data_IF_014520668233
#
_entry.id   IF_014520668233
#
_cell.length_a   1.000
_cell.length_b   1.000
_cell.length_c   1.000
_cell.angle_alpha   90.00
_cell.angle_beta   90.00
_cell.angle_gamma   90.00
#
_symmetry.space_group_name_H-M   'P 1'
#
loop_
_entity.id
_entity.type
_entity.pdbx_description
1 polymer ?
#
# COMPACT_ATOMS: atom_id res chain seq x y z
N UNK A 1 -0.87 2.85 -20.69
CA UNK A 1 -1.64 2.47 -19.62
C UNK A 1 -2.68 1.45 -20.30
N UNK A 2 -3.48 1.70 -21.63
CA UNK A 2 -4.46 0.28 -22.13
C UNK A 2 -3.72 -1.10 -22.47
N UNK A 3 -2.46 -1.22 -22.85
CA UNK A 3 -2.03 -2.48 -23.21
C UNK A 3 -1.96 -3.46 -21.86
N UNK A 4 -1.20 -2.66 -21.24
CA UNK A 4 -1.06 -3.40 -19.67
C UNK A 4 -2.71 -3.59 -18.98
N UNK A 5 -3.33 -2.67 -19.03
CA UNK A 5 -4.40 -2.87 -18.13
C UNK A 5 -5.24 -4.48 -18.56
N UNK A 6 -5.49 -4.05 -20.53
CA UNK A 6 -5.90 -5.56 -21.12
C UNK A 6 -4.80 -7.00 -20.92
N UNK A 7 -3.95 -6.99 -20.83
CA UNK A 7 -3.24 -7.98 -20.48
C UNK A 7 -3.19 -8.07 -19.10
N UNK A 8 -3.23 -7.29 -18.36
CA UNK A 8 -3.77 -7.90 -16.85
C UNK A 8 -5.02 -8.23 -16.64
N UNK A 9 -6.31 -7.44 -17.29
CA UNK A 9 -7.23 -8.70 -17.41
C UNK A 9 -7.44 -10.00 -17.97
N UNK A 10 -6.77 -9.67 -19.26
CA UNK A 10 -6.61 -11.49 -19.98
C UNK A 10 -6.14 -12.39 -19.49
N UNK A 11 -4.66 -11.88 -18.47
CA UNK A 11 -4.35 -12.91 -17.84
C UNK A 11 -4.67 -13.39 -16.18
N UNK A 12 -5.95 -12.79 -15.69
CA UNK A 12 -6.73 -12.91 -14.61
C UNK A 12 -5.98 -12.29 -13.24
N UNK A 13 -5.48 -11.54 -13.01
CA UNK A 13 -4.48 -10.72 -12.39
C UNK A 13 -5.91 -9.99 -11.76
N UNK A 14 -5.74 -10.76 -10.45
CA UNK A 14 -6.92 -10.46 -9.07
C UNK A 14 -6.65 -9.27 -8.57
N UNK A 15 -5.81 -8.70 -8.42
CA UNK A 15 -5.24 -7.61 -7.18
C UNK A 15 -4.63 -6.12 -8.51
N UNK A 16 -5.12 -5.18 -7.63
CA UNK A 16 -4.33 -3.87 -7.98
C UNK A 16 -3.37 -3.26 -7.23
N UNK A 17 -2.07 -3.09 -7.66
CA UNK A 17 -1.47 -2.45 -6.53
C UNK A 17 -0.88 -1.10 -6.82
N UNK A 18 -0.85 -0.04 -5.95
CA UNK A 18 -0.89 1.30 -6.48
C UNK A 18 0.39 2.14 -5.58
N UNK A 19 1.26 2.92 -6.18
CA UNK A 19 2.29 3.19 -5.11
C UNK A 19 2.22 4.69 -5.60
N UNK A 20 2.94 5.21 -4.52
CA UNK A 20 3.11 7.01 -4.52
C UNK A 20 3.34 7.85 -6.14
N UNK A 21 4.28 6.60 -6.04
CA UNK A 21 5.43 6.59 -7.30
C UNK A 21 4.14 6.87 -8.80
N UNK A 22 2.79 6.34 -8.60
CA UNK A 22 1.47 6.84 -9.63
C UNK A 22 2.00 8.09 -9.47
N UNK A 23 1.33 8.67 -8.26
CA UNK A 23 1.25 10.17 -8.23
C UNK A 23 2.63 11.13 -9.15
N UNK A 24 3.36 10.81 -8.68
CA UNK A 24 4.75 11.58 -8.83
C UNK A 24 5.01 11.32 -10.26
N UNK A 25 4.49 10.31 -11.05
CA UNK A 25 4.81 10.10 -12.53
C UNK A 25 3.71 10.72 -13.15
N UNK A 26 2.31 11.45 -12.68
CA UNK A 26 1.17 12.61 -12.81
C UNK A 26 1.69 13.44 -12.79
N UNK A 27 2.55 13.91 -11.62
CA UNK A 27 3.00 15.20 -11.06
C UNK A 27 4.09 15.78 -12.53
N UNK A 28 5.36 14.70 -12.81
CA UNK A 28 5.98 14.66 -13.77
C UNK A 28 5.56 15.12 -15.29
N UNK A 29 4.15 14.32 -15.68
CA UNK A 29 3.83 14.45 -16.40
C UNK A 29 2.81 15.52 -16.83
N UNK A 30 2.02 15.72 -15.79
CA UNK A 30 1.51 17.33 -15.99
C UNK A 30 2.63 18.79 -15.78
N UNK A 31 3.48 18.93 -15.16
CA UNK A 31 4.52 19.61 -14.77
C UNK A 31 5.25 19.70 -15.97
N UNK A 32 5.46 18.82 -16.74
CA UNK A 32 6.52 18.12 -17.90
C UNK A 32 8.41 18.28 -17.22
N UNK A 33 8.22 17.56 -16.11
CA UNK A 33 9.31 17.92 -15.31
C UNK A 33 9.88 16.61 -14.67
N UNK A 34 11.14 16.29 -14.50
CA UNK A 34 12.00 15.44 -14.31
C UNK A 34 12.51 15.60 -12.75
N UNK A 35 11.66 16.59 -12.35
CA UNK A 35 11.61 16.64 -10.69
C UNK A 35 10.78 18.06 -10.73
N UNK A 36 9.16 17.24 -10.29
CA UNK A 36 8.26 18.07 -9.19
C UNK A 36 8.47 18.83 -8.79
N UNK A 37 7.86 20.17 -8.30
CA UNK A 37 8.41 20.96 -7.48
C UNK A 37 7.42 20.42 -6.13
N UNK A 38 7.26 21.18 -4.92
CA UNK A 38 6.21 20.69 -3.24
C UNK A 38 4.56 20.97 -4.57
N UNK A 39 4.62 22.21 -4.90
CA UNK A 39 3.34 22.36 -5.30
C UNK A 39 2.73 21.22 -6.78
N UNK A 40 3.94 21.12 -7.59
CA UNK A 40 3.59 20.48 -8.34
C UNK A 40 3.37 18.83 -8.06
N UNK A 41 3.72 18.92 -7.31
CA UNK A 41 3.44 17.30 -6.04
C UNK A 41 1.80 17.50 -5.61
N UNK A 42 1.87 18.75 -5.17
CA UNK A 42 0.50 19.06 -4.44
C UNK A 42 -0.61 19.24 -5.09
N UNK A 43 -0.43 20.16 -6.22
CA UNK A 43 -1.46 19.91 -7.50
C UNK A 43 -1.68 18.78 -8.25
N UNK A 44 -0.66 17.60 -8.34
CA UNK A 44 -0.75 16.35 -8.72
C UNK A 44 -1.42 15.31 -7.67
N UNK A 45 -1.14 15.58 -6.47
CA UNK A 45 -2.15 14.96 -5.17
C UNK A 45 -3.71 15.77 -5.21
N UNK A 46 -3.45 17.08 -5.59
CA UNK A 46 -4.84 17.76 -5.41
C UNK A 46 -5.37 17.21 -6.65
N UNK A 47 -5.13 17.35 -7.92
CA UNK A 47 -6.11 16.45 -8.99
C UNK A 47 -6.15 15.03 -9.22
N UNK A 48 -5.17 14.57 -8.33
CA UNK A 48 -5.70 13.01 -8.09
C UNK A 48 -6.54 12.93 -7.07
N UNK A 49 -6.57 13.54 -5.88
CA UNK A 49 -7.75 13.98 -4.79
C UNK A 49 -9.02 14.32 -5.87
N UNK A 50 -9.00 15.28 -6.32
CA UNK A 50 -10.22 15.97 -7.52
C UNK A 50 -10.59 15.19 -8.52
N UNK A 51 -9.57 14.30 -8.62
CA UNK A 51 -10.04 13.29 -9.50
C UNK A 51 -11.06 12.20 -9.27
N UNK A 52 -10.53 11.54 -7.80
CA UNK A 52 -11.07 10.81 -6.77
C UNK A 52 -12.18 10.93 -6.28
N UNK A 53 -12.44 12.65 -5.50
CA UNK A 53 -13.72 13.25 -5.42
C UNK A 53 -14.81 13.12 -6.54
N UNK A 54 -13.83 13.91 -7.96
CA UNK A 54 -14.85 13.86 -8.79
C UNK A 54 -15.46 12.83 -9.59
N UNK A 55 -14.68 11.99 -9.05
CA UNK A 55 -15.12 10.38 -9.51
C UNK A 55 -14.44 10.02 -8.22
N UNK A 56 -15.62 9.36 -7.03
CA UNK A 56 -15.86 9.07 -6.03
C UNK A 56 -15.39 7.29 -6.83
N UNK A 57 -14.97 6.70 -7.16
CA UNK A 57 -15.13 5.76 -8.62
C UNK A 57 -13.74 5.48 -9.28
N UNK A 58 -12.79 6.09 -9.53
CA UNK A 58 -12.07 5.99 -10.25
C UNK A 58 -11.11 4.33 -10.28
N UNK A 59 -11.17 4.15 -9.03
CA UNK A 59 -10.21 2.73 -8.09
C UNK A 59 -11.12 1.52 -8.57
N UNK A 60 -12.63 2.44 -8.07
CA UNK A 60 -13.51 1.11 -8.15
C UNK A 60 -14.32 1.13 -9.72
N UNK A 61 -13.82 2.03 -11.04
CA UNK A 61 -14.13 1.74 -12.32
C UNK A 61 -13.22 0.88 -12.66
N UNK A 62 -11.38 1.58 -12.47
CA UNK A 62 -10.39 0.58 -12.82
C UNK A 62 -10.63 -1.12 -12.60
N UNK A 63 -10.92 -1.10 -11.05
CA UNK A 63 -11.51 -2.44 -10.34
C UNK A 63 -12.61 -3.46 -11.19
N UNK A 64 -13.13 -2.58 -11.82
CA UNK A 64 -14.98 -3.14 -12.48
C UNK A 64 -14.08 -3.24 -14.24
N UNK A 65 -13.06 -2.58 -14.86
CA UNK A 65 -12.64 -2.45 -15.91
C UNK A 65 -11.85 -3.82 -16.24
N UNK A 66 -10.45 -3.84 -14.73
CA UNK A 66 -9.69 -4.95 -14.66
C UNK A 66 -10.76 -6.66 -14.30
N UNK A 67 -11.57 -6.48 -13.91
CA UNK A 67 -12.62 -7.82 -13.39
C UNK A 67 -12.09 -8.05 -11.81
N UNK A 68 -11.78 -7.42 -11.58
CA UNK A 68 -11.09 -7.46 -9.71
C UNK A 68 -12.11 -6.70 -8.47
N UNK A 69 -11.79 -7.63 -7.64
CA UNK A 69 -12.38 -6.62 -6.35
C UNK A 69 -11.04 -6.45 -4.97
N UNK A 70 -10.36 -6.47 -5.02
CA UNK A 70 -8.92 -6.49 -4.49
C UNK A 70 -8.50 -5.43 -4.68
N UNK A 71 -8.30 -4.37 -3.78
CA UNK A 71 -6.72 -3.23 -3.64
C UNK A 71 -5.93 -3.24 -2.58
N UNK A 72 -4.49 -3.48 -3.14
CA UNK A 72 -3.32 -3.63 -2.17
C UNK A 72 -3.27 -1.93 -1.71
N UNK A 73 -2.86 -1.76 -0.40
CA UNK A 73 -2.17 -0.34 0.35
C UNK A 73 -1.13 -0.58 0.77
N UNK A 74 0.02 -0.32 0.09
CA UNK A 74 1.46 -0.58 0.95
C UNK A 74 1.91 0.72 2.06
N UNK A 75 2.49 0.31 3.33
CA UNK A 75 2.74 1.31 4.12
C UNK A 75 3.48 2.66 3.46
N UNK A 76 3.38 3.63 3.91
CA UNK A 76 4.59 4.33 3.31
C UNK A 76 5.74 4.80 3.32
N UNK A 77 6.98 5.30 2.89
CA UNK A 77 8.36 5.09 2.92
C UNK A 77 8.59 6.60 2.51
N UNK A 78 8.34 7.61 2.62
CA UNK A 78 8.39 8.79 2.33
C UNK A 78 9.27 9.69 3.54
N UNK A 79 9.89 10.33 3.18
CA UNK A 79 11.00 10.57 4.66
C UNK A 79 9.94 11.50 5.85
N UNK A 80 10.33 10.95 6.87
CA UNK A 80 9.46 11.19 8.17
C UNK A 80 8.91 12.53 8.38
N UNK A 81 9.76 13.46 7.26
CA UNK A 81 8.80 14.90 7.55
C UNK A 81 7.52 15.14 6.88
N UNK A 82 7.30 14.54 5.97
CA UNK A 82 6.42 14.14 4.88
C UNK A 82 4.80 13.32 5.19
N UNK A 83 5.31 12.56 6.15
CA UNK A 83 4.33 11.41 7.04
C UNK A 83 4.23 11.10 8.38
N UNK A 84 2.65 10.89 8.62
CA UNK A 84 2.52 10.41 9.87
C UNK A 84 3.18 9.36 10.74
N UNK A 85 3.53 9.32 12.01
CA UNK A 85 3.67 7.87 12.64
C UNK A 85 2.21 8.20 13.59
N UNK A 86 1.36 8.43 13.69
CA UNK A 86 0.19 8.69 13.97
C UNK A 86 -0.77 7.18 13.55
N UNK A 87 -0.97 6.31 14.19
CA UNK A 87 -1.97 5.32 14.44
C UNK A 87 -3.22 5.65 13.93
N UNK A 88 -3.50 6.55 14.83
CA UNK A 88 -5.23 7.15 14.67
C UNK A 88 -6.02 7.62 13.54
N UNK A 89 -4.36 8.20 13.28
CA UNK A 89 -5.14 9.00 12.08
C UNK A 89 -5.15 8.09 10.58
N UNK A 90 -3.97 6.92 10.88
CA UNK A 90 -3.80 6.32 9.53
C UNK A 90 -4.95 5.41 9.41
N UNK A 91 -5.30 4.94 10.47
CA UNK A 91 -7.07 3.65 10.92
C UNK A 91 -7.87 4.44 10.61
N UNK A 92 -8.04 5.76 10.81
CA UNK A 92 -9.04 6.69 9.90
C UNK A 92 -9.22 6.80 9.05
N UNK A 93 -8.45 6.83 7.72
CA UNK A 93 -8.23 6.99 6.77
C UNK A 93 -8.44 5.68 5.65
N UNK A 94 -7.69 4.58 6.33
CA UNK A 94 -8.00 3.15 6.53
C UNK A 94 -9.67 2.78 6.31
N UNK A 95 -10.59 3.40 7.77
CA UNK A 95 -11.62 2.93 7.89
C UNK A 95 -12.52 3.65 6.95
N UNK A 96 -11.96 4.87 6.38
CA UNK A 96 -12.90 5.86 5.35
C UNK A 96 -13.01 4.98 3.95
N UNK A 97 -11.52 4.40 3.53
CA UNK A 97 -11.61 3.45 2.39
C UNK A 97 -12.11 2.20 2.33
N UNK A 98 -12.41 1.60 3.43
CA UNK A 98 -12.49 0.13 3.77
C UNK A 98 -14.14 0.79 3.51
N UNK A 99 -14.91 1.79 3.82
CA UNK A 99 -16.38 1.81 3.96
C UNK A 99 -17.00 2.07 2.85
N UNK A 100 -16.12 3.08 2.05
CA UNK A 100 -16.03 3.02 0.75
C UNK A 100 -16.61 2.42 0.10
N UNK A 101 -15.48 1.33 0.01
CA UNK A 101 -15.21 -0.26 -0.96
C UNK A 101 -16.61 -1.20 -0.48
N UNK A 102 -16.92 -1.14 1.04
CA UNK A 102 -18.28 -1.64 1.25
C UNK A 102 -19.70 -1.47 0.54
N UNK A 103 -19.51 -0.36 -0.21
CA UNK A 103 -20.55 0.67 -0.93
C UNK A 103 -20.68 -0.31 -2.23
N UNK A 104 -19.63 -0.78 -2.60
CA UNK A 104 -19.97 -1.36 -4.02
C UNK A 104 -20.21 -2.26 -4.15
N UNK A 105 -20.75 -2.78 -5.44
CA UNK A 105 -20.70 -4.02 -5.63
C UNK A 105 -20.58 -4.94 -7.08
N UNK A 106 -19.57 -5.77 -6.86
CA UNK A 106 -19.23 -6.69 -5.74
C UNK A 106 -18.73 -5.70 -4.65
N UNK A 107 -18.59 -6.22 -3.33
CA UNK A 107 -18.24 -5.24 -2.50
C UNK A 107 -16.62 -5.38 -2.80
N UNK A 108 -15.65 -4.18 -2.96
CA UNK A 108 -14.47 -3.98 -2.84
C UNK A 108 -13.66 -4.26 -1.58
N UNK A 109 -12.77 -5.07 -1.34
CA UNK A 109 -11.97 -5.30 -0.24
C UNK A 109 -10.31 -4.87 -0.64
N UNK A 110 -10.26 -4.66 0.75
CA UNK A 110 -8.25 -3.99 0.81
C UNK A 110 -7.68 -4.72 1.26
N UNK A 111 -6.56 -4.46 0.71
CA UNK A 111 -5.41 -5.61 1.98
C UNK A 111 -4.66 -4.48 1.79
N UNK A 112 -3.90 -4.64 3.08
CA UNK A 112 -2.81 -3.20 3.69
C UNK A 112 -0.91 -4.40 3.53
N UNK A 113 -0.53 -3.33 3.08
CA UNK A 113 0.54 -4.11 3.13
C UNK A 113 2.18 -3.03 3.59
N UNK A 114 2.59 -3.94 4.32
CA UNK A 114 4.15 -3.54 5.44
C UNK A 114 5.09 -3.78 4.53
N UNK A 115 6.21 -2.97 4.08
CA UNK A 115 7.18 -2.98 3.08
C UNK A 115 8.63 -3.03 4.38
N UNK A 116 9.53 -3.68 3.86
CA UNK A 116 10.41 -4.00 4.76
C UNK A 116 11.73 -2.41 4.81
N UNK A 117 11.09 -1.45 3.44
CA UNK A 117 11.43 -0.50 3.97
C UNK A 117 10.84 0.73 3.95
N UNK A 118 9.70 0.39 5.09
CA UNK A 118 8.70 1.84 5.45
C UNK A 118 9.00 2.72 6.07
N UNK A 119 8.75 3.40 6.18
CA UNK A 119 9.59 4.52 7.45
C UNK A 119 8.93 4.22 8.63
N UNK A 120 7.78 3.94 9.01
CA UNK A 120 7.20 3.32 10.17
C UNK A 120 6.74 1.93 10.60
N UNK A 121 5.55 1.43 9.82
CA UNK A 121 5.13 0.32 10.06
C UNK A 121 5.57 -0.68 9.00
N UNK A 122 7.23 -0.72 9.71
CA UNK A 122 7.87 -1.86 8.39
C UNK A 122 8.02 -3.32 8.71
N UNK A 123 7.03 -3.91 10.01
CA UNK A 123 7.04 -5.18 10.18
C UNK A 123 5.60 -5.46 10.19
N UNK A 124 5.74 -6.99 10.01
CA UNK A 124 4.03 -7.63 10.00
C UNK A 124 2.83 -7.58 11.15
N UNK A 125 3.90 -7.42 12.39
CA UNK A 125 2.90 -7.37 13.23
C UNK A 125 3.04 -6.09 13.68
N UNK A 126 3.14 -5.20 13.11
CA UNK A 126 2.79 -3.66 13.05
C UNK A 126 1.79 -3.47 12.32
N UNK A 127 2.02 -3.68 10.74
CA UNK A 127 1.00 -4.25 9.90
C UNK A 127 -0.51 -4.43 10.50
N UNK A 128 -0.26 -5.86 11.03
CA UNK A 128 -1.31 -6.85 11.57
C UNK A 128 -2.04 -5.63 12.41
N UNK A 129 -1.26 -4.80 13.75
CA UNK A 129 -2.06 -4.03 14.37
C UNK A 129 -2.90 -2.77 14.00
N UNK A 130 -2.12 -2.54 12.54
CA UNK A 130 -3.40 -1.62 12.14
C UNK A 130 -4.50 -2.39 11.47
N UNK A 131 -4.29 -3.34 10.66
CA UNK A 131 -5.25 -4.21 10.34
C UNK A 131 -6.33 -4.13 11.45
N UNK A 132 -6.27 -5.13 12.38
CA UNK A 132 -6.74 -4.89 13.89
C UNK A 132 -7.47 -4.01 14.07
N UNK A 133 -6.96 -2.88 14.40
CA UNK A 133 -7.50 -1.71 14.41
C UNK A 133 -8.38 -0.85 13.79
N UNK A 134 -8.31 -1.70 12.14
CA UNK A 134 -9.31 -0.69 11.06
C UNK A 134 -10.57 -1.44 11.24
N UNK A 135 -10.78 -2.79 11.61
CA UNK A 135 -11.99 -3.51 12.01
C UNK A 135 -12.81 -3.69 11.25
N UNK A 136 -12.64 -3.75 9.87
CA UNK A 136 -13.46 -3.80 8.36
C UNK A 136 -13.44 -5.41 8.32
N UNK A 137 -14.67 -6.06 7.95
CA UNK A 137 -15.07 -7.15 7.13
C UNK A 137 -14.35 -7.33 5.89
N UNK A 138 -13.99 -5.79 5.04
CA UNK A 138 -13.38 -5.94 3.47
C UNK A 138 -11.99 -6.02 3.82
N UNK A 139 -11.23 -5.32 5.09
CA UNK A 139 -10.25 -4.85 4.78
C UNK A 139 -9.61 -5.90 5.84
N UNK A 140 -7.87 -6.14 5.28
CA UNK A 140 -7.02 -7.79 5.68
C UNK A 140 -6.02 -6.91 5.31
N UNK A 141 -4.54 -8.13 5.21
CA UNK A 141 -3.21 -7.86 5.29
C UNK A 141 -2.62 -8.71 3.98
N UNK A 142 -1.86 -8.01 3.67
CA UNK A 142 -0.64 -9.14 2.25
C UNK A 142 0.23 -9.50 3.16
N UNK A 143 0.13 -10.75 3.50
CA UNK A 143 1.35 -11.74 3.98
C UNK A 143 2.52 -12.03 2.65
N UNK A 144 3.40 -10.91 3.15
CA UNK A 144 4.45 -11.27 1.57
C UNK A 144 5.92 -11.30 2.61
N UNK A 145 6.59 -12.75 1.82
CA UNK A 145 7.53 -13.22 2.28
C UNK A 145 8.55 -12.53 2.60
N UNK A 146 9.08 -11.96 1.40
CA UNK A 146 10.05 -11.15 0.53
C UNK A 146 10.04 -10.21 1.69
N UNK A 147 8.64 -9.44 1.97
CA UNK A 147 8.98 -8.11 3.10
C UNK A 147 8.35 -8.37 4.52
N UNK A 148 8.48 -9.46 4.83
CA UNK A 148 8.38 -10.07 6.22
C UNK A 148 9.85 -10.48 6.38
N UNK A 149 10.60 -11.31 5.71
CA UNK A 149 11.93 -11.94 5.56
C UNK A 149 12.90 -10.82 5.42
N UNK A 150 13.02 -9.97 4.64
CA UNK A 150 13.67 -8.73 4.50
C UNK A 150 13.90 -7.53 5.29
N UNK A 151 12.87 -7.80 6.52
CA UNK A 151 13.05 -6.77 7.28
C UNK A 151 13.92 -7.20 8.62
N UNK A 152 13.52 -8.54 9.14
CA UNK A 152 14.17 -9.08 10.10
C UNK A 152 15.05 -9.40 9.69
N UNK A 153 15.63 -9.83 8.51
CA UNK A 153 17.25 -10.72 7.97
C UNK A 153 18.07 -10.42 7.34
N UNK A 154 17.83 -8.61 6.55
CA UNK A 154 18.60 -7.90 5.95
C UNK A 154 18.88 -6.65 6.66
N UNK A 155 20.62 -6.69 6.38
CA UNK A 155 21.13 -4.83 7.05
C UNK A 155 21.79 -4.88 5.61
N UNK A 156 22.07 -3.81 4.90
CA UNK A 156 22.24 -3.22 3.99
C UNK A 156 23.83 -2.41 4.24
N UNK A 157 23.83 -2.12 5.29
CA UNK A 157 24.11 -1.45 6.47
C UNK A 157 25.48 -1.98 7.49
N UNK A 158 25.40 -3.73 7.17
CA UNK A 158 25.93 -4.65 7.84
C UNK A 158 27.39 -4.87 7.09
N UNK A 159 28.14 -5.93 7.58
CA UNK A 159 29.28 -6.25 6.65
C UNK A 159 29.12 -7.32 5.81
N UNK A 160 28.13 -8.61 6.62
CA UNK A 160 27.98 -9.65 5.91
C UNK A 160 26.13 -9.78 5.76
N UNK A 161 25.53 -8.96 5.48
CA UNK A 161 24.59 -8.28 5.21
C UNK A 161 22.89 -8.39 6.18
N UNK A 162 23.11 -8.84 7.18
CA UNK A 162 22.53 -9.26 8.06
C UNK A 162 22.12 -8.44 9.51
N UNK A 163 20.86 -8.64 9.97
CA UNK A 163 20.86 -7.84 11.23
C UNK A 163 21.47 -8.89 12.40
N UNK A 164 21.73 -8.62 13.41
CA UNK A 164 22.49 -9.31 14.53
C UNK A 164 21.55 -10.60 14.93
N UNK A 165 20.52 -10.75 14.50
CA UNK A 165 19.93 -11.59 14.99
C UNK A 165 18.94 -12.55 13.60
N UNK A 166 19.21 -12.44 12.58
CA UNK A 166 18.95 -12.37 11.40
C UNK A 166 18.14 -14.41 11.10
N UNK A 167 19.07 -14.93 11.95
CA UNK A 167 18.61 -16.25 11.85
C UNK A 167 17.25 -16.63 12.71
N UNK A 168 17.83 -16.54 13.74
CA UNK A 168 16.49 -16.72 14.93
C UNK A 168 15.50 -15.81 14.70
N UNK A 169 15.49 -14.71 14.33
CA UNK A 169 14.17 -13.46 14.21
C UNK A 169 13.60 -14.57 12.93
N UNK A 170 13.64 -14.54 11.95
CA UNK A 170 13.27 -15.28 10.53
C UNK A 170 12.58 -16.33 10.43
N UNK A 171 12.89 -17.30 12.14
CA UNK A 171 12.40 -18.38 12.52
C UNK A 171 11.49 -18.08 13.07
N UNK A 172 11.74 -17.46 14.48
CA UNK A 172 10.44 -17.17 15.22
C UNK A 172 9.13 -16.24 14.08
N UNK A 173 9.34 -15.44 13.78
CA UNK A 173 8.89 -14.57 12.98
C UNK A 173 7.15 -15.49 12.05
N UNK A 174 7.37 -16.42 11.65
CA UNK A 174 6.15 -17.84 10.83
C UNK A 174 5.51 -17.83 12.06
N UNK A 175 6.52 -18.32 13.24
CA UNK A 175 5.94 -19.48 14.51
C UNK A 175 4.72 -18.78 15.29
N UNK A 176 5.19 -16.80 15.02
CA UNK A 176 3.90 -16.03 15.30
C UNK A 176 2.51 -15.43 14.88
N UNK A 177 2.81 -15.71 13.48
CA UNK A 177 1.36 -15.64 12.40
C UNK A 177 0.95 -16.41 12.54
N UNK A 178 1.14 -17.56 12.97
CA UNK A 178 0.18 -18.85 13.20
C UNK A 178 -0.70 -19.07 13.93
N UNK A 179 -0.36 -18.08 15.50
CA UNK A 179 -0.97 -18.37 16.95
C UNK A 179 -2.15 -17.42 16.83
N UNK A 180 -3.12 -17.94 16.14
CA UNK A 180 -4.77 -17.62 16.61
C UNK A 180 -5.61 -18.22 16.27
#
# INVERSE_FOLDING_TARGET
>A
MLPKLSAASQHHLFGLEVFYEDLEYLARSESNSKTPSPEALLHAASTIKKLCDERDKLWFSLMKVLGTDLIQIPANFLPKEEITDDAEIIVEDLREVADMGAKETPVVRFAYENLCWSTYFDTWESGWDIVEKVDRANFGIVLDTFNIAGRVYADPSSVDGKTANAEKALKESPEEIGKD
#
